data_IF_349594213694
#
_entry.id   IF_349594213694
#
_cell.length_a   1.000
_cell.length_b   1.000
_cell.length_c   1.000
_cell.angle_alpha   90.00
_cell.angle_beta   90.00
_cell.angle_gamma   90.00
#
_symmetry.space_group_name_H-M   'P 1'
#
loop_
_entity.id
_entity.type
_entity.pdbx_description
1 polymer ?
#
# COMPACT_ATOMS: atom_id res chain seq x y z
N UNK A 1 2.70 -18.30 11.92
CA UNK A 1 1.52 -17.07 11.51
C UNK A 1 1.77 -16.09 10.09
N UNK A 2 1.58 -16.50 9.01
CA UNK A 2 1.74 -15.99 7.68
C UNK A 2 1.21 -14.61 7.69
N UNK A 3 -0.04 -13.79 8.18
CA UNK A 3 -0.98 -12.54 7.99
C UNK A 3 0.07 -12.02 9.11
N UNK A 4 0.85 -11.90 10.23
CA UNK A 4 1.37 -10.76 10.42
C UNK A 4 2.79 -10.20 9.90
N UNK A 5 3.42 -11.62 9.00
CA UNK A 5 4.70 -10.72 8.11
C UNK A 5 4.14 -10.18 6.82
N UNK A 6 3.33 -10.50 6.29
CA UNK A 6 2.09 -9.41 5.51
C UNK A 6 1.85 -7.98 5.71
N UNK A 7 1.40 -8.04 6.95
CA UNK A 7 0.79 -6.80 7.69
C UNK A 7 2.14 -5.92 7.73
N UNK A 8 3.57 -6.74 8.47
CA UNK A 8 4.83 -5.75 8.65
C UNK A 8 5.30 -5.60 7.28
N UNK A 9 5.48 -6.33 6.27
CA UNK A 9 6.18 -5.74 4.82
C UNK A 9 4.89 -4.92 3.99
N UNK A 10 3.42 -4.71 4.75
CA UNK A 10 2.48 -3.54 4.54
C UNK A 10 2.95 -2.52 4.81
N UNK A 11 3.00 -2.36 6.26
CA UNK A 11 3.65 -1.56 6.78
C UNK A 11 4.81 -0.67 6.73
N UNK A 12 5.60 -1.43 6.09
CA UNK A 12 7.05 -1.20 5.66
C UNK A 12 7.09 -0.61 4.62
N UNK A 13 6.36 -1.24 3.10
CA UNK A 13 6.39 -0.86 2.41
C UNK A 13 5.32 0.50 2.58
N UNK A 14 4.37 0.76 3.36
CA UNK A 14 3.56 2.44 3.40
C UNK A 14 4.59 3.00 3.88
N UNK A 15 5.33 3.26 5.20
CA UNK A 15 6.58 4.02 5.17
C UNK A 15 7.19 4.42 3.99
N UNK A 16 7.96 3.77 3.57
CA UNK A 16 8.51 3.65 2.49
C UNK A 16 8.28 4.89 1.25
N UNK A 17 6.73 4.30 1.14
CA UNK A 17 6.09 5.14 0.16
C UNK A 17 5.69 6.48 0.39
N UNK A 18 5.51 6.49 1.82
CA UNK A 18 5.31 8.19 2.48
C UNK A 18 6.37 8.72 2.50
N UNK A 19 7.57 8.45 2.64
CA UNK A 19 9.05 8.72 2.91
C UNK A 19 9.33 9.62 1.40
N UNK A 20 8.80 8.76 0.11
CA UNK A 20 8.85 9.06 -1.15
C UNK A 20 7.65 10.40 -1.54
N UNK A 21 6.84 10.04 -1.26
CA UNK A 21 5.61 11.18 -1.33
C UNK A 21 6.21 12.29 -0.68
N UNK A 22 6.64 12.21 0.38
CA UNK A 22 7.30 13.25 1.54
C UNK A 22 8.72 14.25 0.28
N UNK A 23 9.37 13.13 0.03
CA UNK A 23 10.60 13.86 -0.76
C UNK A 23 10.23 14.24 -2.23
N UNK A 24 8.96 13.90 -2.59
CA UNK A 24 8.58 14.80 -4.02
C UNK A 24 7.62 15.48 -3.80
N UNK A 25 7.44 15.46 -2.64
CA UNK A 25 6.60 16.98 -1.94
C UNK A 25 7.81 18.24 -1.78
N UNK A 26 9.18 17.98 -1.74
CA UNK A 26 9.46 19.10 -1.72
C UNK A 26 10.63 19.02 -2.94
N UNK A 27 10.27 18.37 -3.86
CA UNK A 27 11.46 18.58 -4.68
C UNK A 27 10.38 18.93 -6.22
N UNK A 28 9.31 18.51 -6.48
CA UNK A 28 8.45 18.93 -7.64
C UNK A 28 7.39 19.50 -7.05
N UNK A 29 6.88 19.46 -6.11
CA UNK A 29 5.38 19.99 -5.83
C UNK A 29 4.49 19.36 -4.91
N UNK A 30 3.73 20.05 -4.43
CA UNK A 30 2.18 19.34 -3.89
C UNK A 30 1.56 18.49 -4.78
N UNK A 31 1.49 19.00 -6.13
CA UNK A 31 0.14 17.81 -6.91
C UNK A 31 1.71 16.38 -7.25
N UNK A 32 2.49 16.45 -7.39
CA UNK A 32 3.82 15.10 -7.51
C UNK A 32 3.24 13.87 -5.94
N UNK A 33 3.35 15.32 -4.81
CA UNK A 33 2.82 14.38 -3.72
C UNK A 33 1.89 13.78 -3.63
N UNK A 34 0.60 14.49 -3.68
CA UNK A 34 -0.63 13.88 -3.85
C UNK A 34 -1.01 12.78 -5.17
N UNK A 35 -0.42 13.03 -6.19
CA UNK A 35 -0.43 11.79 -7.18
C UNK A 35 -0.16 10.82 -6.58
N UNK A 36 1.39 10.60 -6.23
CA UNK A 36 2.06 9.33 -5.59
C UNK A 36 1.15 9.05 -4.34
N UNK A 37 0.49 9.54 -3.58
CA UNK A 37 -0.75 9.02 -2.37
C UNK A 37 -1.71 8.64 -3.06
N UNK A 38 -1.94 9.39 -4.32
CA UNK A 38 -2.94 8.43 -4.76
C UNK A 38 -2.75 7.36 -5.08
N UNK A 39 -1.77 7.34 -6.31
CA UNK A 39 -1.39 5.50 -6.76
C UNK A 39 -1.31 4.58 -5.45
N UNK A 40 -0.43 5.13 -4.61
CA UNK A 40 -0.42 4.01 -3.02
C UNK A 40 -1.98 3.73 -2.97
N UNK A 41 -2.82 4.76 -2.22
CA UNK A 41 -3.78 4.17 -2.19
C UNK A 41 -4.74 3.15 -3.07
N UNK A 42 -4.75 3.10 -4.21
CA UNK A 42 -4.96 2.71 -5.12
C UNK A 42 -4.76 1.56 -5.64
N UNK A 43 -3.20 1.42 -5.17
CA UNK A 43 -2.42 0.17 -4.58
C UNK A 43 -3.08 -0.65 -3.72
N UNK A 44 -3.10 0.02 -2.56
CA UNK A 44 -3.26 -0.39 -1.35
C UNK A 44 -4.67 -1.48 -1.54
N UNK A 45 -6.10 -0.79 -2.24
CA UNK A 45 -7.26 -1.03 -1.88
C UNK A 45 -7.38 -2.35 -2.98
N UNK A 46 -6.37 -2.58 -3.77
CA UNK A 46 -6.31 -3.66 -4.98
C UNK A 46 -5.50 -4.81 -4.56
N UNK A 47 -4.76 -4.39 -4.00
CA UNK A 47 -4.05 -5.58 -2.88
C UNK A 47 -4.58 -5.29 -1.52
N UNK A 48 -5.79 -5.17 -0.96
CA UNK A 48 -7.05 -5.32 0.14
C UNK A 48 -7.91 -6.40 -0.10
N UNK A 49 -8.21 -5.86 -1.85
CA UNK A 49 -9.07 -7.25 -2.88
C UNK A 49 -8.93 -8.34 -2.74
N UNK A 50 -7.41 -8.33 -3.20
CA UNK A 50 -6.75 -9.83 -3.80
C UNK A 50 -6.43 -10.95 -2.28
N UNK A 51 -6.24 -9.88 -1.37
CA UNK A 51 -5.88 -10.66 0.22
C UNK A 51 -6.88 -11.08 0.49
N UNK A 52 -8.32 -10.43 0.18
CA UNK A 52 -9.49 -10.92 0.60
C UNK A 52 -10.12 -11.60 -0.10
N UNK A 53 -10.12 -11.91 -1.78
CA UNK A 53 -10.42 -12.58 -2.78
C UNK A 53 -9.76 -14.06 -2.22
N UNK A 54 -8.29 -13.85 -1.97
CA UNK A 54 -7.69 -15.41 -1.27
C UNK A 54 -8.05 -15.69 0.01
N UNK A 55 -8.38 -14.92 0.79
CA UNK A 55 -8.88 -15.04 1.94
C UNK A 55 -9.96 -16.22 1.73
N UNK A 56 -11.34 -15.41 1.16
CA UNK A 56 -11.84 -16.28 0.48
C UNK A 56 -11.96 -17.40 -0.19
N UNK A 57 -11.11 -17.37 -0.94
CA UNK A 57 -10.97 -18.97 -1.12
C UNK A 57 -10.07 -19.81 -1.03
N UNK A 58 -9.66 -19.75 0.40
CA UNK A 58 -9.31 -20.20 1.48
C UNK A 58 -9.96 -20.63 2.85
N UNK A 59 -11.03 -20.02 2.85
CA UNK A 59 -12.21 -20.08 3.80
C UNK A 59 -13.29 -21.15 3.02
N UNK A 60 -13.44 -21.33 1.83
CA UNK A 60 -14.67 -21.98 1.13
C UNK A 60 -13.71 -23.44 0.70
N UNK A 61 -13.91 -24.18 1.32
CA UNK A 61 -12.96 -25.62 1.37
C UNK A 61 -13.78 -26.32 0.08
#
# INVERSE_FOLDING_TARGET
MPLLRILRHGVLASTGWLALAALLWQHHGFLWALLAVLTWVGLLRMFQRAVLAHAQALAQP
#
